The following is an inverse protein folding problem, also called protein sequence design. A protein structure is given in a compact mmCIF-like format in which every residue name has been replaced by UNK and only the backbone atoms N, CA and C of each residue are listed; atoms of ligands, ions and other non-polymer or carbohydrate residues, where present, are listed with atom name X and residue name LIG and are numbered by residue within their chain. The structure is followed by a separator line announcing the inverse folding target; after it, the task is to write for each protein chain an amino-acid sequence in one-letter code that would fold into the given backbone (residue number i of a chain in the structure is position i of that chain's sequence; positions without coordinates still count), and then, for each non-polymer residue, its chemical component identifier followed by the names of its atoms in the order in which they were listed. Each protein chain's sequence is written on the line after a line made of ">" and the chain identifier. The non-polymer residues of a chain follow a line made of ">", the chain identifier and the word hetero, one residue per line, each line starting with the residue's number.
data_IF_516029649251
#
_entry.id   IF_516029649251
#
_cell.length_a   1.000
_cell.length_b   1.000
_cell.length_c   1.000
_cell.angle_alpha   90.00
_cell.angle_beta   90.00
_cell.angle_gamma   90.00
#
_symmetry.space_group_name_H-M   'P 1'
#
loop_
_entity.id
_entity.type
_entity.pdbx_description
1 polymer ?
#
# COMPACT_ATOMS: atom_id res chain seq x y z
N UNK A 1 -11.84 -10.62 21.14
CA UNK A 1 -10.31 -10.71 21.15
C UNK A 1 -9.37 -9.77 21.40
N UNK A 2 -8.85 -9.62 22.66
CA UNK A 2 -7.57 -8.57 22.66
C UNK A 2 -6.76 -8.57 21.50
N UNK A 3 -6.02 -8.31 20.87
CA UNK A 3 -5.01 -8.23 20.35
C UNK A 3 -3.61 -7.90 20.98
N UNK A 4 -3.26 -7.98 22.41
CA UNK A 4 -2.12 -7.41 23.33
C UNK A 4 -1.22 -8.36 23.36
N UNK A 5 -1.04 -9.60 23.17
CA UNK A 5 -0.17 -10.79 23.56
C UNK A 5 0.68 -10.42 22.70
N UNK A 6 1.90 -9.87 22.60
CA UNK A 6 3.19 -9.84 21.75
C UNK A 6 4.02 -11.38 22.72
N UNK A 7 4.21 -11.82 21.40
CA UNK A 7 4.95 -13.27 21.87
C UNK A 7 6.29 -13.11 22.55
N UNK A 8 6.58 -12.01 23.23
CA UNK A 8 7.62 -11.89 24.10
C UNK A 8 7.50 -12.45 25.07
N UNK A 9 6.61 -13.10 25.89
CA UNK A 9 6.61 -13.94 26.49
C UNK A 9 6.57 -15.49 26.63
N UNK A 10 6.78 -16.32 25.17
CA UNK A 10 7.07 -17.62 25.05
C UNK A 10 8.67 -17.74 25.83
N UNK A 11 9.50 -16.94 25.61
CA UNK A 11 11.10 -17.23 26.03
C UNK A 11 10.87 -17.51 27.80
N UNK A 12 10.26 -16.94 28.18
CA UNK A 12 10.13 -16.89 29.82
C UNK A 12 9.61 -17.96 30.45
N UNK A 13 9.21 -18.72 29.08
CA UNK A 13 8.97 -20.61 29.57
C UNK A 13 9.45 -21.58 29.59
N UNK A 14 11.10 -21.50 28.63
CA UNK A 14 11.59 -22.33 28.08
C UNK A 14 12.61 -22.46 29.12
N UNK A 15 12.75 -23.65 29.95
CA UNK A 15 13.28 -23.82 30.95
C UNK A 15 14.96 -24.40 30.45
N UNK A 16 16.21 -23.67 30.97
CA UNK A 16 17.52 -23.38 30.42
C UNK A 16 18.19 -25.18 30.68
N UNK A 17 17.50 -25.70 31.30
CA UNK A 17 17.85 -26.92 31.98
C UNK A 17 17.52 -28.53 31.03
N UNK A 18 16.42 -28.36 30.67
CA UNK A 18 15.87 -29.40 29.81
C UNK A 18 16.61 -30.03 29.04
N UNK A 19 16.40 -30.72 28.65
CA UNK A 19 17.58 -31.85 27.57
C UNK A 19 16.76 -31.43 26.43
N UNK A 20 15.22 -31.02 26.39
CA UNK A 20 15.03 -29.99 24.65
C UNK A 20 14.76 -29.06 24.69
N UNK A 21 15.77 -28.34 25.45
CA UNK A 21 16.34 -26.33 25.66
C UNK A 21 15.98 -26.53 24.10
N UNK A 22 17.73 -26.61 23.26
CA UNK A 22 17.77 -26.08 22.15
C UNK A 22 16.37 -26.24 21.10
N UNK A 23 16.33 -27.63 21.15
CA UNK A 23 14.71 -27.94 20.19
C UNK A 23 13.73 -27.10 20.33
N UNK A 24 13.35 -26.70 21.64
CA UNK A 24 12.19 -25.52 22.07
C UNK A 24 12.66 -24.15 21.68
N UNK A 25 13.84 -24.07 21.83
CA UNK A 25 14.34 -22.45 21.34
C UNK A 25 14.30 -22.56 19.60
N UNK A 26 14.55 -23.40 18.92
CA UNK A 26 14.54 -23.61 17.39
C UNK A 26 13.02 -23.11 17.27
N UNK A 27 11.71 -23.77 17.50
CA UNK A 27 11.24 -24.14 17.34
C UNK A 27 10.47 -22.29 17.12
N UNK A 28 11.00 -21.95 18.55
CA UNK A 28 10.27 -20.37 19.05
C UNK A 28 10.91 -19.58 17.91
N UNK A 29 11.94 -20.03 17.41
CA UNK A 29 12.92 -19.04 16.15
C UNK A 29 12.22 -19.04 14.93
N UNK A 30 12.04 -20.50 14.54
CA UNK A 30 11.13 -20.64 13.25
C UNK A 30 9.72 -20.49 13.02
N UNK A 31 8.83 -20.28 14.00
CA UNK A 31 7.49 -19.44 14.15
C UNK A 31 7.37 -18.27 14.00
N UNK A 32 8.28 -17.72 14.76
CA UNK A 32 8.62 -15.99 14.80
C UNK A 32 8.86 -15.84 13.74
N UNK A 33 9.95 -16.41 12.69
CA UNK A 33 10.90 -16.04 11.46
C UNK A 33 9.61 -16.47 10.51
N UNK A 34 8.67 -17.27 10.64
CA UNK A 34 7.14 -17.21 9.97
C UNK A 34 6.28 -16.64 9.83
N UNK A 35 6.43 -16.00 10.87
CA UNK A 35 5.15 -14.62 11.49
C UNK A 35 5.44 -13.40 11.05
N UNK A 36 7.07 -12.92 10.53
CA UNK A 36 7.88 -11.77 10.53
C UNK A 36 7.82 -11.91 8.80
N UNK A 37 7.80 -13.18 8.22
CA UNK A 37 7.62 -13.21 6.49
C UNK A 37 6.43 -13.14 6.48
N UNK A 38 5.67 -13.55 6.78
CA UNK A 38 3.90 -13.25 6.97
C UNK A 38 4.10 -11.65 6.67
N UNK A 39 4.21 -11.64 7.71
CA UNK A 39 4.17 -9.92 7.89
C UNK A 39 4.61 -9.02 6.98
N UNK A 40 5.71 -9.17 6.74
CA UNK A 40 6.93 -8.13 5.80
C UNK A 40 5.78 -8.20 4.58
N UNK A 41 5.33 -9.71 3.75
CA UNK A 41 4.42 -9.94 3.05
C UNK A 41 3.12 -9.12 2.72
N UNK A 42 2.33 -9.05 3.56
CA UNK A 42 1.06 -8.43 3.97
C UNK A 42 1.76 -7.22 3.57
N UNK A 43 2.28 -6.21 4.46
CA UNK A 43 2.56 -4.72 4.74
C UNK A 43 3.38 -4.57 3.14
N UNK A 44 4.08 -5.43 2.58
CA UNK A 44 4.70 -5.25 1.08
C UNK A 44 3.17 -4.98 0.02
N UNK A 45 2.55 -5.98 0.32
CA UNK A 45 1.57 -5.74 -0.65
C UNK A 45 0.56 -4.71 -0.30
N UNK A 46 -0.16 -4.43 0.52
CA UNK A 46 -0.82 -2.94 1.17
C UNK A 46 0.03 -1.72 0.43
N UNK A 47 0.92 -1.97 0.78
CA UNK A 47 1.97 -0.30 0.25
C UNK A 47 2.13 -0.79 -1.25
N UNK A 48 2.32 -1.60 -1.70
CA UNK A 48 2.06 -1.99 -3.35
C UNK A 48 0.80 -1.58 -4.00
N UNK A 49 -0.56 -1.99 -3.65
CA UNK A 49 -1.88 -1.86 -3.49
C UNK A 49 -2.01 -0.46 -3.68
N UNK A 50 -1.56 0.06 -2.58
CA UNK A 50 -1.87 1.62 -2.25
C UNK A 50 -1.87 2.43 -3.23
N UNK A 51 -0.09 2.09 -3.61
CA UNK A 51 0.54 3.24 -4.75
C UNK A 51 0.02 3.00 -6.05
N UNK A 52 -0.79 1.64 -6.28
CA UNK A 52 -1.18 1.28 -7.57
C UNK A 52 -2.64 2.21 -7.59
N UNK A 53 -3.16 2.36 -6.74
CA UNK A 53 -4.61 2.99 -6.60
C UNK A 53 -4.41 4.30 -6.85
N UNK A 54 -3.54 5.33 -6.05
CA UNK A 54 -2.80 6.68 -5.98
C UNK A 54 -2.21 7.02 -7.71
N UNK A 55 -1.72 6.37 -8.06
CA UNK A 55 -1.30 6.17 -9.36
C UNK A 55 -2.14 5.98 -10.82
N UNK A 56 -3.35 5.36 -10.38
CA UNK A 56 -4.44 5.16 -11.16
C UNK A 56 -5.31 6.58 -11.08
N UNK A 57 -5.78 6.59 -9.98
CA UNK A 57 -6.45 7.98 -9.33
C UNK A 57 -5.76 9.11 -10.08
N UNK A 58 -4.33 9.30 -10.35
CA UNK A 58 -3.96 10.76 -10.26
C UNK A 58 -3.73 10.93 -11.78
N UNK A 59 -4.11 9.26 -12.97
CA UNK A 59 -3.90 9.53 -13.95
C UNK A 59 -5.31 9.30 -14.75
N UNK A 60 -6.29 9.07 -14.08
CA UNK A 60 -7.68 9.67 -14.17
C UNK A 60 -8.09 10.72 -14.16
N UNK A 61 -7.55 11.52 -13.05
CA UNK A 61 -7.45 12.97 -12.60
C UNK A 61 -6.91 13.51 -13.64
N UNK A 62 -6.15 13.30 -14.17
CA UNK A 62 -5.08 13.96 -15.40
C UNK A 62 -5.37 14.02 -16.58
N UNK A 63 -6.49 12.83 -16.99
CA UNK A 63 -7.24 12.32 -18.18
C UNK A 63 -8.49 13.61 -17.73
N UNK A 64 -8.93 13.67 -17.07
CA UNK A 64 -10.28 14.57 -17.08
C UNK A 64 -9.74 15.91 -17.30
N UNK A 65 -8.78 16.79 -16.19
CA UNK A 65 -8.33 17.48 -16.96
C UNK A 65 -7.86 18.09 -18.10
N UNK A 66 -7.15 17.14 -18.88
CA UNK A 66 -6.77 17.03 -20.01
C UNK A 66 -7.88 17.24 -21.03
N UNK A 67 -9.00 16.41 -20.91
CA UNK A 67 -9.85 16.74 -21.89
C UNK A 67 -10.60 18.15 -21.64
N UNK A 68 -10.94 19.30 -20.22
CA UNK A 68 -11.38 19.65 -20.07
C UNK A 68 -10.57 21.25 -20.79
N UNK A 69 -9.35 20.86 -20.58
CA UNK A 69 -8.63 21.79 -21.35
C UNK A 69 -8.77 21.81 -22.64
N UNK A 70 -8.88 20.46 -23.47
CA UNK A 70 -9.06 20.76 -24.74
C UNK A 70 -10.51 20.99 -25.32
N UNK A 71 -11.61 20.95 -24.29
CA UNK A 71 -12.91 21.49 -24.69
C UNK A 71 -12.97 22.75 -24.49
N UNK A 72 -11.88 23.61 -24.00
CA UNK A 72 -11.66 25.17 -23.08
C UNK A 72 -11.18 25.57 -24.80
N UNK A 73 -10.44 25.32 -25.33
CA UNK A 73 -9.89 25.46 -26.43
C UNK A 73 -10.97 25.41 -27.37
N UNK A 74 -11.17 24.81 -27.33
CA UNK A 74 -12.51 23.94 -28.47
C UNK A 74 -13.06 25.44 -28.55
N UNK A 75 -13.68 26.37 -27.21
CA UNK A 75 -15.03 27.36 -26.98
C UNK A 75 -14.28 28.62 -27.57
N UNK A 76 -12.73 28.98 -26.55
CA UNK A 76 -12.37 29.96 -27.27
C UNK A 76 -11.99 30.07 -28.76
N UNK A 77 -11.47 29.15 -29.27
CA UNK A 77 -11.50 29.18 -30.81
C UNK A 77 -13.05 29.45 -31.65
N UNK A 78 -13.85 28.95 -30.88
CA UNK A 78 -14.98 29.01 -31.49
C UNK A 78 -15.45 30.89 -31.41
N UNK A 79 -15.50 31.07 -30.23
CA UNK A 79 -16.03 32.90 -29.87
C UNK A 79 -14.85 33.92 -30.46
N UNK A 80 -13.41 33.08 -30.66
CA UNK A 80 -12.48 33.74 -31.25
C UNK A 80 -12.79 33.95 -33.33
N UNK A 81 -13.54 32.89 -33.97
CA UNK A 81 -13.92 32.63 -35.33
C UNK A 81 -15.39 33.72 -35.28
N UNK A 82 -16.31 33.76 -34.48
CA UNK A 82 -17.65 34.15 -34.51
C UNK A 82 -17.25 36.07 -34.29
N UNK A 83 -16.30 36.47 -33.29
CA UNK A 83 -16.20 37.46 -33.52
C UNK A 83 -15.04 38.28 -34.57
N UNK A 84 -14.47 37.58 -35.47
CA UNK A 84 -14.01 37.79 -36.48
C UNK A 84 -14.80 37.94 -37.97
N UNK A 85 -15.80 37.15 -37.76
CA UNK A 85 -16.90 37.65 -38.42
C UNK A 85 -17.55 38.78 -38.34
N UNK A 86 -17.70 39.68 -37.30
CA UNK A 86 -18.64 40.66 -36.91
C UNK A 86 -18.29 42.28 -37.09
N UNK A 87 -16.82 42.08 -38.11
CA UNK A 87 -15.98 42.89 -38.65
C UNK A 87 -15.88 42.89 -39.91
#
# INVERSE_FOLDING_TARGET
>A
MNPTQSPLNSFQRIDVNSPNFYNNVQDQIDIDLARLKKNVSIDRNLRITAAEMEVETAALYHAELWSEIENLKLIINQKNTESSKEN
#
